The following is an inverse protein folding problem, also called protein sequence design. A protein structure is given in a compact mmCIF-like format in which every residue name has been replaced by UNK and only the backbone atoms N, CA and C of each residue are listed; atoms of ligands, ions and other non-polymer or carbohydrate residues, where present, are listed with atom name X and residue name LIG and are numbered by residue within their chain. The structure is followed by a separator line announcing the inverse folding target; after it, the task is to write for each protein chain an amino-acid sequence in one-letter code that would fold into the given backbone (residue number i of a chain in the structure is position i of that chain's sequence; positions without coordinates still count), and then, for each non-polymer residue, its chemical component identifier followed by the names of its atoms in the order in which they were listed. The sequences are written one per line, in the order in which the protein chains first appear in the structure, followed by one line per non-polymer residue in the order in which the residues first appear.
data_IF_656022964425
#
_entry.id   IF_656022964425
#
_cell.length_a   1.000
_cell.length_b   1.000
_cell.length_c   1.000
_cell.angle_alpha   90.00
_cell.angle_beta   90.00
_cell.angle_gamma   90.00
#
_symmetry.space_group_name_H-M   'P 1'
#
loop_
_entity.id
_entity.type
_entity.pdbx_description
1 polymer ?
#
# COMPACT_ATOMS: atom_id res chain seq x y z
N UNK A 1 6.66 1.47 -24.19
CA UNK A 1 5.24 0.80 -23.43
C UNK A 1 5.60 0.93 -22.30
N UNK A 2 5.07 1.86 -20.94
CA UNK A 2 5.17 1.89 -19.59
C UNK A 2 4.35 1.67 -18.84
N UNK A 3 3.83 0.70 -18.18
CA UNK A 3 3.20 0.61 -17.41
C UNK A 3 3.20 1.25 -15.98
N UNK A 4 1.68 1.73 -15.79
CA UNK A 4 1.38 2.98 -14.74
C UNK A 4 0.58 2.38 -13.65
N UNK A 5 0.86 3.06 -12.72
CA UNK A 5 1.52 2.31 -11.34
C UNK A 5 0.98 3.42 -9.80
N UNK A 6 -0.09 3.48 -9.55
CA UNK A 6 -0.21 4.11 -8.54
C UNK A 6 -0.95 3.57 -6.84
N UNK A 7 0.20 3.20 -6.05
CA UNK A 7 0.35 2.42 -5.23
C UNK A 7 1.35 3.63 -3.62
N UNK A 8 0.97 3.79 -2.68
CA UNK A 8 -0.78 3.61 -2.06
C UNK A 8 -0.88 4.61 -0.96
N UNK A 9 -2.17 5.27 -0.01
CA UNK A 9 -2.14 5.06 0.94
C UNK A 9 -2.95 4.18 1.82
N UNK A 10 -2.29 3.56 2.54
CA UNK A 10 -2.85 2.37 3.56
C UNK A 10 -2.91 2.66 5.13
N UNK A 11 -3.61 1.71 5.52
CA UNK A 11 -3.53 1.39 7.31
C UNK A 11 -3.51 0.03 7.99
N UNK A 12 -2.70 0.18 8.69
CA UNK A 12 -2.60 -1.69 8.88
C UNK A 12 -3.59 -1.83 10.02
N UNK A 13 -3.87 -2.60 10.69
CA UNK A 13 -4.47 -3.47 11.91
C UNK A 13 -3.58 -4.32 12.36
N UNK A 14 -2.97 -4.18 13.64
CA UNK A 14 -2.70 -4.98 14.36
C UNK A 14 -2.98 -5.27 15.85
N UNK A 15 -3.65 -6.78 16.13
CA UNK A 15 -4.10 -7.52 17.40
C UNK A 15 -2.98 -7.46 18.35
N UNK A 16 -2.92 -6.19 19.22
CA UNK A 16 -1.49 -6.77 20.29
C UNK A 16 -2.05 -8.20 21.26
N UNK A 17 -1.00 -8.22 21.94
CA UNK A 17 -0.77 -9.75 23.00
C UNK A 17 -0.30 -9.04 24.19
N UNK A 18 -0.56 -8.66 24.90
CA UNK A 18 0.30 -8.64 26.33
C UNK A 18 -0.83 -7.78 27.11
N UNK A 19 -1.46 -8.76 28.06
CA UNK A 19 -2.48 -8.15 29.13
C UNK A 19 -3.50 -6.76 29.18
N UNK A 20 -3.71 -6.22 27.80
CA UNK A 20 -4.17 -4.79 27.57
C UNK A 20 -5.33 -5.84 26.13
N UNK A 21 -6.65 -5.21 26.25
CA UNK A 21 -7.74 -5.74 25.05
C UNK A 21 -7.36 -5.19 23.91
N UNK A 22 -6.66 -6.25 22.53
CA UNK A 22 -6.49 -5.64 21.34
C UNK A 22 -6.71 -4.33 20.63
N UNK A 23 -6.21 -3.54 20.52
CA UNK A 23 -6.25 -2.13 20.19
C UNK A 23 -5.40 -2.12 18.70
N UNK A 24 -5.82 -1.92 17.64
CA UNK A 24 -5.65 -1.46 16.19
C UNK A 24 -4.33 -0.32 16.15
N UNK A 25 -3.69 -0.64 15.76
CA UNK A 25 -2.76 0.09 15.60
C UNK A 25 -2.34 0.55 14.25
N UNK A 26 -2.93 1.94 13.80
CA UNK A 26 -2.68 2.24 12.47
C UNK A 26 -1.29 2.75 12.34
N UNK A 27 -0.59 2.47 10.67
CA UNK A 27 0.53 3.30 10.30
C UNK A 27 -0.37 3.68 8.89
N UNK A 28 0.28 4.93 8.81
CA UNK A 28 0.00 5.59 8.13
C UNK A 28 1.03 5.63 7.16
N UNK A 29 0.80 6.55 5.43
CA UNK A 29 1.76 6.22 4.58
C UNK A 29 2.96 7.31 4.63
N UNK A 30 2.93 7.98 5.45
CA UNK A 30 3.71 8.77 6.05
C UNK A 30 4.57 8.84 7.11
N UNK A 31 4.36 7.90 7.33
CA UNK A 31 5.01 7.14 8.48
C UNK A 31 6.91 6.67 8.24
N UNK A 32 7.65 7.43 9.24
CA UNK A 32 8.79 7.49 9.19
C UNK A 32 9.79 6.21 9.01
N UNK A 33 9.08 5.26 9.51
CA UNK A 33 9.68 3.85 9.33
C UNK A 33 9.37 3.01 8.17
N UNK A 34 9.14 4.02 7.31
CA UNK A 34 8.38 3.09 6.05
C UNK A 34 9.73 3.74 4.62
N UNK A 35 10.33 2.54 4.50
CA UNK A 35 11.37 2.90 2.97
C UNK A 35 10.53 2.87 1.45
N UNK A 36 11.25 3.45 1.28
CA UNK A 36 9.80 3.67 -0.29
C UNK A 36 11.07 3.79 -1.38
N UNK A 37 11.30 2.54 -2.39
CA UNK A 37 12.43 2.13 -2.72
C UNK A 37 11.50 1.66 -4.20
N UNK A 38 12.49 2.49 -5.68
CA UNK A 38 13.46 3.77 -5.48
C UNK A 38 12.73 5.00 -5.22
N UNK A 39 13.66 5.98 -4.19
CA UNK A 39 12.52 6.94 -3.70
C UNK A 39 11.78 7.62 -4.55
N UNK A 40 12.21 7.65 -6.11
CA UNK A 40 11.94 8.80 -7.18
C UNK A 40 10.36 8.31 -7.97
N UNK A 41 10.36 7.10 -7.25
CA UNK A 41 8.90 6.68 -8.04
C UNK A 41 7.55 7.25 -7.38
N UNK A 42 8.06 7.26 -5.84
CA UNK A 42 6.77 7.84 -5.08
C UNK A 42 6.76 9.63 -4.51
N UNK A 43 5.36 10.03 -4.42
CA UNK A 43 5.12 11.54 -3.95
C UNK A 43 4.17 11.16 -3.50
N UNK A 44 3.35 12.60 -2.98
CA UNK A 44 2.56 12.83 -2.21
C UNK A 44 0.92 13.50 -3.17
N UNK A 45 0.02 13.10 -2.81
CA UNK A 45 -1.35 13.56 -3.24
C UNK A 45 -2.58 13.60 -1.98
N UNK A 46 -2.96 14.50 -2.29
CA UNK A 46 -4.48 14.64 -1.39
C UNK A 46 -5.19 13.47 -1.40
N UNK A 47 -5.73 12.37 -0.74
CA UNK A 47 -6.41 11.81 -0.89
C UNK A 47 -7.98 11.96 -0.35
N UNK A 48 -9.17 12.01 -0.67
CA UNK A 48 -10.11 13.32 -0.08
C UNK A 48 -10.60 12.69 1.25
N UNK A 49 -10.50 10.99 1.32
CA UNK A 49 -11.18 10.12 2.08
C UNK A 49 -10.33 8.65 2.77
N UNK A 50 -10.89 8.77 3.86
CA UNK A 50 -10.33 7.12 4.74
C UNK A 50 -9.04 8.13 5.79
N UNK A 51 -7.93 6.91 5.27
CA UNK A 51 -6.67 7.78 6.29
C UNK A 51 -6.17 8.60 6.30
N UNK A 52 -6.46 9.14 5.06
CA UNK A 52 -5.50 10.66 4.98
C UNK A 52 -6.33 11.36 6.05
N UNK A 53 -7.20 11.33 6.61
CA UNK A 53 -7.00 12.09 8.09
C UNK A 53 -6.72 12.13 8.85
N UNK A 54 -5.82 10.59 8.86
CA UNK A 54 -4.51 10.65 9.97
C UNK A 54 -3.12 11.70 10.12
N UNK A 55 -2.78 11.56 8.46
CA UNK A 55 -1.44 12.30 7.88
C UNK A 55 -1.57 13.35 7.01
N UNK A 56 -2.93 14.27 7.01
CA UNK A 56 -3.33 15.09 6.10
C UNK A 56 -3.37 14.72 4.74
N UNK A 57 -2.00 14.08 3.70
CA UNK A 57 -1.92 13.35 2.76
C UNK A 57 -1.01 12.59 3.01
N UNK A 58 -1.09 11.35 1.33
CA UNK A 58 -1.10 10.05 1.12
C UNK A 58 0.22 10.38 -0.62
N UNK A 59 0.85 8.77 0.04
CA UNK A 59 1.91 8.67 -0.23
C UNK A 59 1.20 7.90 -1.53
N UNK A 60 1.72 8.20 -2.75
CA UNK A 60 1.09 7.53 -4.15
C UNK A 60 2.80 7.34 -4.79
N UNK A 61 2.57 6.31 -5.53
CA UNK A 61 3.63 5.79 -6.45
C UNK A 61 2.83 6.69 -7.77
N UNK A 62 3.68 7.62 -8.22
CA UNK A 62 3.88 8.37 -9.44
C UNK A 62 4.78 7.79 -10.40
N UNK A 63 4.43 7.50 -12.21
CA UNK A 63 5.25 7.09 -13.15
C UNK A 63 6.37 8.13 -13.37
N UNK A 64 7.35 8.12 -12.44
CA UNK A 64 8.62 8.48 -12.57
C UNK A 64 9.53 7.22 -13.28
N UNK A 65 10.98 7.13 -13.31
CA UNK A 65 11.43 5.61 -14.09
C UNK A 65 11.87 4.83 -13.07
N UNK A 66 12.26 3.60 -13.40
CA UNK A 66 11.59 2.71 -12.61
C UNK A 66 10.31 2.09 -11.61
N UNK A 67 9.19 2.61 -12.16
CA UNK A 67 8.42 2.33 -11.06
C UNK A 67 7.88 0.65 -11.01
N UNK A 68 8.00 -0.46 -12.13
CA UNK A 68 8.09 -1.22 -12.31
C UNK A 68 9.13 -2.22 -11.34
N UNK A 69 10.32 -1.36 -10.50
CA UNK A 69 10.95 -1.87 -10.01
C UNK A 69 10.43 -1.35 -8.34
N UNK A 70 9.26 -0.44 -8.20
CA UNK A 70 9.02 -0.16 -6.84
C UNK A 70 8.53 -1.08 -6.14
N UNK A 71 8.98 -0.96 -4.78
CA UNK A 71 8.46 -1.75 -3.37
C UNK A 71 8.55 -0.60 -2.09
N UNK A 72 7.04 -1.01 -1.33
CA UNK A 72 7.32 -0.77 -0.21
C UNK A 72 7.73 -1.30 0.78
N UNK A 73 8.51 -1.24 1.84
CA UNK A 73 8.60 -2.26 2.99
C UNK A 73 9.31 -1.15 4.59
N UNK A 74 8.66 -1.86 5.81
CA UNK A 74 8.78 -1.75 7.10
C UNK A 74 8.78 -2.37 8.28
N UNK A 75 8.77 -2.31 9.27
CA UNK A 75 8.76 -3.51 10.20
C UNK A 75 7.34 -2.76 11.05
N UNK A 76 6.60 -3.87 11.59
CA UNK A 76 5.36 -4.04 12.45
C UNK A 76 5.79 -3.44 13.59
N UNK A 77 5.07 -2.40 14.39
CA UNK A 77 5.62 -1.69 15.21
C UNK A 77 5.41 -2.57 16.73
N UNK A 78 4.67 -3.41 16.75
CA UNK A 78 4.53 -4.30 17.74
C UNK A 78 4.28 -5.65 17.16
N UNK A 79 4.23 -6.67 18.31
CA UNK A 79 4.30 -8.03 17.95
C UNK A 79 2.45 -8.24 17.13
N UNK A 80 2.49 -8.92 16.13
CA UNK A 80 1.62 -8.90 15.17
C UNK A 80 1.28 -10.46 14.73
N UNK A 81 -0.02 -10.68 14.94
CA UNK A 81 -0.97 -12.06 14.69
C UNK A 81 -1.82 -11.61 13.30
N UNK A 82 -2.58 -10.93 13.47
CA UNK A 82 -3.72 -10.13 12.04
C UNK A 82 -2.70 -9.07 11.54
N UNK A 83 -3.27 -8.85 10.16
CA UNK A 83 -2.49 -7.71 9.60
C UNK A 83 -3.72 -7.63 8.35
N UNK A 84 -3.74 -6.12 8.37
CA UNK A 84 -4.68 -5.62 6.98
C UNK A 84 -3.81 -4.68 5.91
N UNK A 85 -4.51 -5.13 4.88
CA UNK A 85 -4.00 -3.59 4.02
C UNK A 85 -4.63 -2.95 3.03
N UNK A 86 -5.22 -2.01 3.75
CA UNK A 86 -5.93 -1.27 2.81
C UNK A 86 -5.66 -0.39 2.15
N UNK A 87 -6.44 -0.18 0.83
CA UNK A 87 -5.86 0.89 -0.20
C UNK A 87 -6.75 1.18 -1.36
N UNK A 88 -6.60 2.37 -1.77
CA UNK A 88 -7.18 3.34 -2.89
C UNK A 88 -7.12 2.24 -4.43
N UNK A 89 -7.88 1.77 -4.93
CA UNK A 89 -8.22 0.94 -5.94
C UNK A 89 -8.34 1.95 -7.46
N UNK A 90 -7.49 2.31 -8.84
CA UNK A 90 -7.60 2.99 -9.57
C UNK A 90 -7.91 2.38 -11.21
N UNK A 91 -8.45 2.68 -11.59
CA UNK A 91 -8.32 2.95 -13.22
C UNK A 91 -6.67 3.01 -13.85
N UNK A 92 -6.20 3.46 -13.33
CA UNK A 92 -4.70 3.16 -13.60
C UNK A 92 -4.01 2.36 -12.63
N UNK A 93 -4.24 1.52 -11.71
CA UNK A 93 -3.83 0.75 -10.83
C UNK A 93 -3.63 -0.42 -11.64
N UNK A 94 -2.85 -1.51 -10.85
CA UNK A 94 -2.83 -3.11 -11.69
C UNK A 94 -2.67 -4.09 -10.49
N UNK A 95 -1.58 -5.06 -10.50
CA UNK A 95 -1.07 -6.05 -9.53
C UNK A 95 -0.02 -5.98 -8.94
N UNK A 96 -0.05 -6.13 -7.48
CA UNK A 96 1.49 -6.04 -6.48
C UNK A 96 1.38 -7.24 -5.52
N UNK A 97 2.35 -7.40 -5.05
CA UNK A 97 2.28 -8.54 -4.00
C UNK A 97 3.15 -8.35 -2.75
N UNK A 98 2.49 -8.84 -1.70
CA UNK A 98 2.69 -8.84 -0.24
C UNK A 98 3.75 -10.22 0.59
N UNK A 99 4.95 -9.69 1.34
CA UNK A 99 5.14 -10.72 1.54
C UNK A 99 5.39 -10.19 2.98
N UNK A 100 5.63 -11.35 4.19
CA UNK A 100 6.23 -11.23 5.29
C UNK A 100 7.36 -12.16 5.65
N UNK A 101 8.61 -10.85 6.42
CA UNK A 101 9.75 -11.76 6.72
C UNK A 101 10.55 -12.46 5.44
N UNK A 102 10.48 -12.18 4.29
CA UNK A 102 10.98 -12.58 3.36
C UNK A 102 10.49 -13.82 2.79
N UNK A 103 9.44 -14.45 3.45
CA UNK A 103 8.46 -15.88 3.02
C UNK A 103 7.87 -15.00 1.83
N UNK A 104 6.78 -16.28 1.16
CA UNK A 104 5.94 -15.89 -0.15
C UNK A 104 5.38 -15.00 -0.19
N UNK A 105 5.41 -14.55 -1.33
CA UNK A 105 4.75 -13.26 -2.02
C UNK A 105 3.48 -14.01 -2.17
N UNK A 106 2.27 -12.91 -2.16
CA UNK A 106 0.70 -13.26 -2.09
C UNK A 106 0.50 -12.52 -3.45
N UNK A 107 -0.37 -12.57 -4.53
CA UNK A 107 -0.93 -11.43 -5.20
C UNK A 107 -2.04 -10.97 -4.76
N UNK A 108 -2.62 -9.73 -5.15
CA UNK A 108 -3.45 -9.26 -4.61
C UNK A 108 -3.63 -7.80 -6.13
N UNK A 109 -4.80 -7.73 -6.34
CA UNK A 109 -4.96 -6.90 -7.43
C UNK A 109 -5.84 -5.18 -7.00
N UNK A 110 -4.95 -4.29 -7.08
CA UNK A 110 -5.36 -2.96 -7.36
C UNK A 110 -5.93 -2.27 -8.29
N UNK A 111 -6.52 -2.57 -9.28
CA UNK A 111 -7.01 -1.85 -10.30
C UNK A 111 -8.48 -2.18 -10.28
N UNK A 112 -9.33 -0.80 -10.47
CA UNK A 112 -10.69 -0.79 -10.92
C UNK A 112 -10.81 0.11 -11.57
N UNK A 113 -11.13 -0.25 -12.98
CA UNK A 113 -11.92 0.47 -14.06
C UNK A 113 -12.40 1.30 -13.78
N UNK A 114 -14.05 1.50 -12.96
CA UNK A 114 -14.50 2.46 -12.37
C UNK A 114 -14.37 3.41 -11.42
N UNK A 115 -12.64 3.55 -10.91
CA UNK A 115 -12.73 4.35 -9.90
C UNK A 115 -11.55 5.12 -10.02
N UNK A 116 -11.33 6.13 -10.00
CA UNK A 116 -10.18 7.21 -10.44
C UNK A 116 -9.18 7.58 -9.28
N UNK A 117 -9.71 6.80 -8.12
CA UNK A 117 -9.21 7.12 -7.15
C UNK A 117 -9.83 8.77 -5.89
N UNK A 118 -10.86 8.66 -6.13
CA UNK A 118 -11.80 9.63 -5.29
C UNK A 118 -12.52 8.68 -4.91
N UNK A 119 -13.14 7.66 -4.65
CA UNK A 119 -13.30 6.62 -3.58
C UNK A 119 -12.22 6.49 -2.39
N UNK A 120 -12.72 5.98 -1.08
CA UNK A 120 -12.14 5.62 -0.04
C UNK A 120 -10.90 4.40 -0.32
N UNK A 121 -10.08 3.97 0.40
CA UNK A 121 -9.45 3.24 0.60
C UNK A 121 -10.23 1.42 0.43
N UNK A 122 -10.16 0.99 -0.01
CA UNK A 122 -10.90 -0.61 0.36
C UNK A 122 -9.74 -1.62 0.88
N UNK A 123 -10.40 -2.70 1.51
CA UNK A 123 -8.89 -3.91 1.97
C UNK A 123 -8.85 -4.41 1.19
N UNK A 124 -7.30 -4.63 0.55
CA UNK A 124 -7.24 -5.30 -0.45
C UNK A 124 -6.59 -6.95 -0.15
N UNK A 125 -6.21 -6.72 1.44
CA UNK A 125 -5.13 -7.85 1.76
C UNK A 125 -5.30 -8.29 3.34
N UNK A 126 -5.97 -9.36 3.68
CA UNK A 126 -6.01 -9.90 5.06
C UNK A 126 -5.30 -10.52 5.48
N UNK A 127 -4.86 -10.73 6.58
CA UNK A 127 -4.19 -12.32 7.46
C UNK A 127 -4.65 -12.10 8.76
N UNK A 128 -4.94 -13.26 9.35
CA UNK A 128 -4.66 -13.49 10.76
C UNK A 128 -4.12 -15.26 11.35
N UNK A 129 -3.06 -15.58 10.68
CA UNK A 129 -1.92 -16.24 10.72
C UNK A 129 -0.70 -16.19 10.92
N UNK A 130 -0.17 -15.12 11.60
CA UNK A 130 1.07 -14.66 11.29
C UNK A 130 1.47 -14.71 13.53
N UNK A 131 3.01 -15.51 13.50
CA UNK A 131 3.64 -15.50 14.69
C UNK A 131 3.32 -14.22 15.40
N UNK A 132 3.54 -14.32 16.71
CA UNK A 132 3.03 -13.21 17.63
C UNK A 132 4.26 -12.60 17.91
N UNK A 133 4.84 -12.18 16.78
CA UNK A 133 6.08 -11.36 16.92
C UNK A 133 6.02 -10.35 16.09
N UNK A 134 7.08 -9.71 15.93
CA UNK A 134 7.30 -8.32 14.48
C UNK A 134 7.92 -8.55 13.41
N UNK A 135 7.00 -8.12 12.54
CA UNK A 135 7.44 -8.84 10.89
C UNK A 135 7.84 -7.47 10.33
N UNK A 136 8.49 -7.83 9.27
CA UNK A 136 8.80 -7.00 8.17
C UNK A 136 7.81 -7.18 6.88
N UNK A 137 6.95 -6.45 6.92
CA UNK A 137 6.38 -6.60 5.52
C UNK A 137 7.26 -5.78 4.61
N UNK A 138 6.61 -6.18 3.09
CA UNK A 138 7.29 -5.76 1.92
C UNK A 138 6.03 -5.53 0.90
N UNK A 139 5.51 -4.97 0.09
CA UNK A 139 4.77 -4.93 -0.66
C UNK A 139 5.72 -4.39 -1.88
N UNK A 140 5.72 -5.15 -2.83
CA UNK A 140 6.36 -4.96 -4.53
C UNK A 140 5.21 -4.57 -5.67
N UNK A 141 5.25 -3.54 -6.01
CA UNK A 141 4.44 -3.57 -7.24
C UNK A 141 4.78 -4.58 -8.47
N UNK A 142 3.75 -4.85 -8.99
CA UNK A 142 4.19 -6.11 -10.44
C UNK A 142 3.56 -5.49 -11.58
N UNK A 143 4.15 -5.85 -12.84
CA UNK A 143 4.06 -5.33 -14.48
C UNK A 143 2.34 -6.08 -14.55
N UNK A 144 2.04 -4.88 -15.18
CA UNK A 144 0.41 -5.38 -15.15
C UNK A 144 -0.29 -4.54 -16.92
N UNK A 145 -0.77 -5.36 -17.27
CA UNK A 145 -1.31 -4.51 -19.05
C UNK A 145 -2.49 -3.94 -18.90
N UNK A 146 -2.89 -4.50 -17.69
CA UNK A 146 -4.50 -3.21 -17.70
C UNK A 146 -3.92 -1.85 -17.11
N UNK A 147 -3.09 -1.48 -16.53
CA UNK A 147 -3.14 -0.23 -15.49
C UNK A 147 -2.53 0.85 -17.15
N UNK A 148 -2.87 0.90 -17.86
CA UNK A 148 -2.96 2.10 -19.22
C UNK A 148 -3.23 3.59 -18.31
N UNK A 149 -2.02 4.01 -18.90
CA UNK A 149 -1.97 5.68 -18.55
C UNK A 149 -2.93 6.44 -19.74
N UNK A 150 -3.91 6.87 -19.54
CA UNK A 150 -4.11 7.96 -20.79
C UNK A 150 -4.07 9.32 -19.35
N UNK A 151 -2.55 9.95 -20.00
CA UNK A 151 -1.95 10.99 -19.00
C UNK A 151 -2.93 12.17 -19.95
N UNK A 152 -3.69 12.41 -18.96
CA UNK A 152 -4.78 13.64 -19.19
C UNK A 152 -4.25 14.87 -18.99
N UNK A 153 -2.79 14.98 -19.18
CA UNK A 153 -1.49 16.14 -19.22
C UNK A 153 -1.90 16.77 -20.62
N UNK A 154 -2.72 18.40 -20.13
CA UNK A 154 -3.21 18.77 -21.53
C UNK A 154 -1.99 18.47 -22.65
N UNK A 155 -2.91 19.13 -24.13
CA UNK A 155 -1.98 19.90 -25.36
C UNK A 155 -1.89 21.66 -24.27
#
# INVERSE_FOLDING_TARGET
MLACLHVLAFSIVFTQVANAIPQPVAVGSQDFSIDYYPPTAWGYANATDGFSKVDGASVFMFVYQNASEAQVSWRTPNATQTFEYWAYQRSDGGNASISFDNGPEILFDYYNSSNKGTDGPLLVYSTGTLSPEQHTVRIKNLFDVRGTLNLGYGE
#
